data_IF_667597606265
#
_entry.id   IF_667597606265
#
_cell.length_a   1.000
_cell.length_b   1.000
_cell.length_c   1.000
_cell.angle_alpha   90.00
_cell.angle_beta   90.00
_cell.angle_gamma   90.00
#
_symmetry.space_group_name_H-M   'P 1'
#
loop_
_entity.id
_entity.type
_entity.pdbx_description
1 polymer ?
#
# COMPACT_ATOMS: atom_id res chain seq x y z
N UNK A 1 -5.33 -8.89 -19.83
CA UNK A 1 -4.79 -7.77 -18.66
C UNK A 1 -3.51 -8.73 -17.83
N UNK A 2 -2.36 -7.46 -17.51
CA UNK A 2 -1.38 -8.40 -17.13
C UNK A 2 -1.21 -7.37 -15.69
N UNK A 3 -1.48 -8.11 -14.25
CA UNK A 3 -1.61 -7.36 -13.45
C UNK A 3 -0.52 -7.96 -12.24
N UNK A 4 0.23 -6.78 -11.62
CA UNK A 4 1.53 -7.49 -10.77
C UNK A 4 1.07 -6.80 -9.34
N UNK A 5 1.18 -8.24 -8.04
CA UNK A 5 0.45 -7.89 -7.27
C UNK A 5 2.10 -7.99 -6.59
N UNK A 6 2.11 -7.22 -5.01
CA UNK A 6 2.48 -7.06 -4.63
C UNK A 6 2.24 -7.00 -2.64
N UNK A 7 2.98 -6.99 -2.03
CA UNK A 7 3.00 -6.87 -0.25
C UNK A 7 3.99 -6.23 0.43
N UNK A 8 3.24 -6.10 2.00
CA UNK A 8 4.48 -5.95 2.83
C UNK A 8 4.33 -7.16 3.78
N UNK A 9 3.47 -7.92 4.05
CA UNK A 9 3.47 -8.72 5.55
C UNK A 9 4.31 -9.96 5.04
N UNK A 10 4.81 -10.25 3.55
CA UNK A 10 5.13 -11.47 3.10
C UNK A 10 4.46 -12.16 2.08
N UNK A 11 5.23 -13.54 1.78
CA UNK A 11 4.63 -14.19 0.36
C UNK A 11 4.02 -14.88 1.06
N UNK A 12 3.89 -15.32 2.45
CA UNK A 12 2.64 -16.03 3.24
C UNK A 12 1.81 -15.85 3.27
N UNK A 13 1.78 -14.05 3.64
CA UNK A 13 0.41 -13.46 3.94
C UNK A 13 -0.73 -13.89 3.63
N UNK A 14 -1.86 -14.17 4.75
CA UNK A 14 -3.18 -14.43 4.05
C UNK A 14 -4.14 -13.22 3.20
N UNK A 15 -3.38 -12.15 3.32
CA UNK A 15 -4.27 -10.71 2.83
C UNK A 15 -3.40 -10.77 1.28
N UNK A 16 -2.29 -11.30 1.10
CA UNK A 16 -1.90 -11.71 -0.36
C UNK A 16 -2.31 -12.66 -0.96
N UNK A 17 -2.79 -14.01 -0.24
CA UNK A 17 -3.58 -14.96 -0.87
C UNK A 17 -4.99 -14.49 -1.39
N UNK A 18 -5.95 -13.27 -0.32
CA UNK A 18 -6.95 -12.78 -1.09
C UNK A 18 -7.16 -11.88 -2.08
N UNK A 19 -5.77 -11.21 -2.28
CA UNK A 19 -5.78 -9.77 -3.23
C UNK A 19 -5.24 -11.03 -4.69
N UNK A 20 -4.79 -11.75 -4.35
CA UNK A 20 -4.47 -12.67 -5.48
C UNK A 20 -6.09 -13.99 -6.05
N UNK A 21 -6.36 -13.85 -5.38
CA UNK A 21 -7.78 -14.80 -5.45
C UNK A 21 -8.86 -13.29 -5.91
N UNK A 22 -9.07 -12.37 -5.66
CA UNK A 22 -9.84 -11.16 -5.94
C UNK A 22 -9.54 -10.98 -7.48
N UNK A 23 -8.49 -11.44 -8.06
CA UNK A 23 -7.75 -10.98 -9.26
C UNK A 23 -7.53 -12.52 -10.02
N UNK A 24 -8.36 -13.34 -10.09
CA UNK A 24 -8.71 -14.61 -10.41
C UNK A 24 -9.82 -13.87 -11.79
N UNK A 25 -9.14 -14.88 -12.82
CA UNK A 25 -10.07 -14.17 -13.97
C UNK A 25 -10.08 -12.76 -14.69
N UNK A 26 -9.37 -11.98 -13.76
CA UNK A 26 -9.13 -10.53 -14.32
C UNK A 26 -7.85 -10.53 -15.96
N UNK A 27 -7.25 -11.52 -15.51
CA UNK A 27 -6.05 -12.15 -16.72
C UNK A 27 -4.74 -12.36 -16.15
N UNK A 28 -3.23 -12.28 -16.30
CA UNK A 28 -2.52 -12.55 -16.14
C UNK A 28 -1.75 -12.02 -14.63
N UNK A 29 -1.42 -12.90 -13.76
CA UNK A 29 -1.26 -12.58 -12.70
C UNK A 29 0.56 -12.66 -12.42
N UNK A 30 1.42 -11.92 -11.79
CA UNK A 30 2.36 -12.07 -11.21
C UNK A 30 2.92 -11.73 -9.88
N UNK A 31 3.18 -12.61 -9.39
CA UNK A 31 3.61 -12.09 -7.73
C UNK A 31 4.61 -11.89 -7.33
N UNK A 32 5.41 -10.82 -6.57
CA UNK A 32 6.38 -10.14 -6.13
C UNK A 32 6.53 -10.07 -4.94
N UNK A 33 7.05 -10.58 -3.85
CA UNK A 33 6.79 -10.46 -2.25
C UNK A 33 7.50 -10.78 -1.44
N UNK A 34 8.35 -10.01 -0.43
CA UNK A 34 8.94 -10.02 0.60
C UNK A 34 9.22 -11.32 1.42
N UNK A 35 10.53 -12.03 1.74
CA UNK A 35 10.57 -13.03 2.35
C UNK A 35 9.67 -13.25 3.66
N UNK A 36 10.00 -11.95 4.36
CA UNK A 36 9.53 -11.48 5.38
C UNK A 36 8.37 -10.21 5.46
N UNK A 37 8.23 -10.47 6.98
CA UNK A 37 7.20 -8.87 6.96
C UNK A 37 8.65 -8.22 7.50
N UNK A 38 7.72 -6.82 6.43
CA UNK A 38 8.52 -5.54 6.04
C UNK A 38 7.64 -4.62 6.52
N UNK A 39 6.80 -4.43 7.09
CA UNK A 39 5.87 -3.67 7.97
C UNK A 39 6.73 -2.18 8.07
N UNK A 40 6.29 -0.96 8.18
CA UNK A 40 7.01 0.36 8.38
C UNK A 40 8.68 0.23 7.90
N UNK A 41 8.43 -0.27 6.67
CA UNK A 41 9.96 0.13 5.73
C UNK A 41 9.41 1.58 4.92
N UNK A 42 8.52 2.18 4.83
CA UNK A 42 8.36 3.26 3.94
C UNK A 42 8.87 2.78 2.74
N UNK A 43 8.98 3.64 1.67
CA UNK A 43 9.27 3.94 -0.01
C UNK A 43 11.26 3.45 0.04
N UNK A 44 11.49 2.63 1.19
CA UNK A 44 13.31 2.27 1.09
C UNK A 44 13.82 1.21 -0.07
N UNK A 45 14.49 1.70 -0.48
CA UNK A 45 15.28 0.65 -1.70
C UNK A 45 16.45 0.13 -1.29
N UNK A 46 16.74 -1.30 -1.06
CA UNK A 46 18.27 -2.17 -1.06
C UNK A 46 19.12 -2.06 -1.78
N UNK A 47 20.12 -0.40 -1.27
CA UNK A 47 21.36 -0.24 -2.19
C UNK A 47 22.51 -0.59 -1.83
N UNK A 48 22.51 -1.47 -0.33
CA UNK A 48 23.58 -1.46 0.27
C UNK A 48 24.66 -3.37 0.08
N UNK A 49 23.33 -3.78 -0.89
CA UNK A 49 23.38 -5.37 -0.54
C UNK A 49 23.00 -6.08 -1.93
N UNK A 50 23.34 -7.25 -2.92
CA UNK A 50 22.11 -7.61 -3.42
C UNK A 50 20.93 -8.31 -3.14
N UNK A 51 20.52 -8.32 -3.88
CA UNK A 51 18.77 -8.97 -3.57
C UNK A 51 18.90 -10.42 -4.00
N UNK A 52 18.64 -11.46 -3.03
CA UNK A 52 17.91 -12.68 -4.02
C UNK A 52 16.59 -12.78 -4.48
N UNK A 53 16.72 -13.41 -5.10
CA UNK A 53 15.31 -13.62 -5.78
C UNK A 53 15.00 -14.76 -6.36
N UNK A 54 14.13 -15.88 -5.69
CA UNK A 54 13.39 -17.17 -5.73
C UNK A 54 12.19 -17.67 -5.97
N UNK A 55 11.96 -18.39 -6.79
CA UNK A 55 10.56 -18.67 -7.01
C UNK A 55 10.08 -19.68 -5.78
N UNK A 56 8.79 -19.37 -5.14
CA UNK A 56 7.83 -20.29 -4.12
C UNK A 56 6.66 -20.18 -4.14
N UNK A 57 5.89 -21.07 -3.49
CA UNK A 57 4.55 -21.00 -3.68
C UNK A 57 3.77 -19.77 -2.59
N UNK A 58 2.80 -18.99 -2.47
CA UNK A 58 2.69 -18.25 -1.65
C UNK A 58 1.11 -19.33 -0.91
N UNK A 59 0.70 -18.56 0.48
CA UNK A 59 -0.75 -19.24 0.77
C UNK A 59 -2.08 -19.61 0.04
N UNK A 60 -1.66 -19.27 -1.21
CA UNK A 60 -3.15 -19.58 -2.27
C UNK A 60 -2.48 -20.16 -3.40
N UNK A 61 -1.13 -21.18 -2.65
CA UNK A 61 -0.90 -21.97 -3.51
C UNK A 61 -0.36 -21.29 -5.29
N UNK A 62 -0.33 -20.03 -5.35
CA UNK A 62 0.20 -19.15 -6.63
C UNK A 62 1.77 -18.99 -6.65
N UNK A 63 1.87 -19.41 -7.70
CA UNK A 63 4.02 -18.98 -7.87
C UNK A 63 3.83 -17.24 -7.62
N UNK A 64 5.19 -17.49 -6.37
CA UNK A 64 5.51 -16.18 -6.25
C UNK A 64 6.94 -16.41 -6.14
N UNK A 65 7.28 -15.08 -6.80
CA UNK A 65 9.02 -14.41 -6.83
C UNK A 65 9.18 -13.98 -5.17
N UNK A 66 9.84 -14.79 -4.57
CA UNK A 66 9.79 -13.88 -3.64
C UNK A 66 11.50 -13.02 -3.33
N UNK A 67 11.96 -12.38 -2.93
CA UNK A 67 12.51 -11.09 -2.60
C UNK A 67 13.17 -11.28 -1.36
N UNK A 68 14.52 -11.18 -1.03
CA UNK A 68 15.21 -10.55 0.17
C UNK A 68 15.55 -9.60 0.44
N UNK A 69 13.98 -8.45 0.12
CA UNK A 69 14.09 -6.80 0.21
C UNK A 69 12.94 -6.01 0.59
N UNK A 70 12.88 -4.79 0.75
CA UNK A 70 11.20 -4.35 0.70
C UNK A 70 10.29 -4.47 -0.10
N UNK A 71 9.36 -4.02 0.23
CA UNK A 71 8.10 -4.13 -0.97
C UNK A 71 8.30 -3.41 -2.15
N UNK A 72 8.81 -2.16 -1.67
CA UNK A 72 9.33 -1.27 -2.88
C UNK A 72 10.58 -2.15 -4.24
N UNK A 73 11.34 -2.90 -3.57
CA UNK A 73 12.30 -3.80 -3.78
C UNK A 73 11.71 -4.57 -4.89
N UNK A 74 10.52 -5.35 -4.10
CA UNK A 74 10.14 -6.47 -4.88
C UNK A 74 9.22 -6.33 -6.07
N UNK A 75 8.88 -4.64 -5.91
CA UNK A 75 7.90 -3.90 -7.43
C UNK A 75 9.00 -3.17 -8.24
N UNK A 76 10.19 -2.75 -7.99
CA UNK A 76 11.13 -2.91 -8.25
C UNK A 76 12.15 -3.11 -9.65
N UNK A 77 12.12 -4.53 -8.86
CA UNK A 77 13.13 -5.32 -9.25
C UNK A 77 12.44 -6.25 -10.74
N UNK A 78 10.88 -6.13 -10.19
CA UNK A 78 10.17 -6.50 -11.12
C UNK A 78 9.62 -5.94 -12.34
N UNK A 79 9.49 -4.48 -12.12
CA UNK A 79 9.80 -3.89 -13.45
C UNK A 79 10.78 -3.55 -14.04
N UNK A 80 12.26 -3.32 -13.28
CA UNK A 80 13.35 -3.44 -13.95
C UNK A 80 14.28 -4.30 -14.49
N UNK A 81 13.39 -5.94 -14.97
CA UNK A 81 14.05 -7.03 -15.81
C UNK A 81 13.57 -8.27 -15.30
N UNK A 82 13.11 -8.67 -14.33
CA UNK A 82 12.64 -9.95 -13.94
C UNK A 82 11.53 -10.35 -14.68
N UNK A 83 10.30 -9.56 -14.44
CA UNK A 83 8.97 -9.82 -15.18
C UNK A 83 8.78 -10.16 -16.54
N UNK A 84 10.20 -9.53 -17.42
CA UNK A 84 10.50 -9.23 -18.84
C UNK A 84 8.96 -8.60 -19.40
N UNK A 85 7.53 -8.11 -18.99
CA UNK A 85 7.36 -7.60 -19.49
C UNK A 85 6.28 -6.81 -18.62
N UNK A 86 5.95 -5.37 -19.15
CA UNK A 86 5.39 -4.01 -18.69
C UNK A 86 3.47 -4.95 -17.92
N UNK A 87 3.43 -4.87 -16.75
CA UNK A 87 2.18 -5.06 -16.65
C UNK A 87 1.15 -3.80 -16.55
N UNK A 88 -0.16 -4.03 -16.65
CA UNK A 88 -1.27 -3.19 -17.15
C UNK A 88 -1.18 -2.67 -15.70
N UNK A 89 -1.05 -3.01 -14.28
CA UNK A 89 -1.94 -2.63 -12.91
C UNK A 89 -0.74 -3.12 -11.87
N UNK A 90 -0.44 -2.04 -11.05
CA UNK A 90 0.43 -2.68 -9.74
C UNK A 90 -1.15 -2.82 -8.30
N UNK A 91 -0.91 -3.84 -7.88
CA UNK A 91 -1.73 -3.83 -6.45
C UNK A 91 -0.91 -4.34 -5.36
N UNK A 92 -1.11 -3.90 -4.39
CA UNK A 92 -0.73 -4.07 -3.45
C UNK A 92 -1.11 -4.38 -2.38
N UNK A 93 -0.70 -5.54 -1.16
CA UNK A 93 -1.71 -6.29 0.47
C UNK A 93 -2.41 -7.45 -0.48
N UNK A 94 -3.22 -7.57 0.39
CA UNK A 94 -3.77 -6.58 1.13
C UNK A 94 -3.75 -6.67 2.74
N UNK A 95 -3.12 -5.55 3.17
CA UNK A 95 -2.67 -5.00 4.61
C UNK A 95 -2.99 -5.21 5.79
N UNK A 96 -2.08 -6.26 6.72
CA UNK A 96 -3.33 -6.41 7.98
C UNK A 96 -2.96 -4.96 8.89
N UNK A 97 -4.23 -4.36 8.67
CA UNK A 97 -3.98 -3.15 9.11
C UNK A 97 -4.40 -2.09 8.31
N UNK A 98 -4.87 -0.61 8.87
CA UNK A 98 -4.83 0.33 8.17
C UNK A 98 -3.59 1.12 7.51
N UNK A 99 -3.47 1.90 6.47
CA UNK A 99 -2.44 2.77 5.96
C UNK A 99 -3.71 4.46 5.37
N UNK A 100 -3.79 4.49 6.97
CA UNK A 100 -4.52 6.10 6.54
C UNK A 100 -4.05 7.40 7.09
N UNK A 101 -4.30 8.48 6.75
CA UNK A 101 -3.63 9.53 7.10
C UNK A 101 -2.49 9.89 7.16
N UNK A 102 -1.52 9.89 7.73
CA UNK A 102 0.23 10.50 7.95
C UNK A 102 0.87 9.05 7.85
N UNK A 103 0.25 7.76 8.25
CA UNK A 103 0.46 6.96 8.17
C UNK A 103 0.85 5.82 7.16
N UNK A 104 0.59 6.46 6.00
CA UNK A 104 0.43 6.37 4.47
C UNK A 104 2.11 6.03 4.03
N UNK A 105 2.43 7.17 4.61
CA UNK A 105 4.23 7.95 4.39
C UNK A 105 5.03 6.27 4.79
N UNK A 106 4.65 5.92 5.76
CA UNK A 106 5.65 5.08 6.18
C UNK A 106 5.31 3.29 6.13
N UNK A 107 4.26 3.44 5.56
CA UNK A 107 3.36 1.72 4.63
C UNK A 107 4.32 1.12 3.61
N UNK A 108 4.85 0.27 4.03
CA UNK A 108 5.76 -1.05 2.99
C UNK A 108 4.50 -1.16 1.62
N UNK A 109 3.19 -1.43 2.15
CA UNK A 109 1.73 -1.64 1.30
C UNK A 109 1.62 -0.22 0.21
N UNK A 110 1.87 0.66 0.58
CA UNK A 110 1.74 2.05 -0.13
C UNK A 110 3.01 1.98 -1.12
N UNK A 111 3.90 2.18 -0.39
CA UNK A 111 5.23 2.46 -1.11
C UNK A 111 5.50 0.82 -1.82
N UNK A 112 5.06 -0.29 -2.39
CA UNK A 112 4.86 -0.91 -3.02
C UNK A 112 3.98 -0.64 -4.74
N UNK A 113 3.02 -0.29 -4.07
CA UNK A 113 2.19 0.80 -4.94
C UNK A 113 2.63 2.10 -5.49
N UNK A 114 2.88 2.63 -4.87
CA UNK A 114 4.07 3.87 -5.22
C UNK A 114 5.05 3.57 -5.94
N UNK A 115 5.73 2.50 -5.72
CA UNK A 115 6.79 2.19 -6.73
C UNK A 115 6.18 1.72 -8.00
N UNK A 116 5.18 0.89 -8.58
CA UNK A 116 4.23 0.95 -9.17
C UNK A 116 4.12 2.64 -10.03
N UNK A 117 3.07 3.02 -9.39
CA UNK A 117 3.25 4.10 -9.96
C UNK A 117 3.95 5.38 -10.39
N UNK A 118 5.50 5.33 -10.07
CA UNK A 118 6.91 5.79 -9.92
C UNK A 118 7.47 5.37 -11.70
N UNK A 119 6.92 4.23 -11.80
CA UNK A 119 7.38 3.45 -13.26
C UNK A 119 6.25 3.61 -14.07
N UNK A 120 5.37 4.12 -14.04
CA UNK A 120 4.58 5.29 -14.78
C UNK A 120 3.28 4.07 -15.17
N UNK A 121 2.98 2.78 -13.78
CA UNK A 121 1.64 1.59 -13.91
C UNK A 121 0.89 2.56 -12.81
N UNK A 122 -0.32 2.31 -13.46
CA UNK A 122 -1.26 2.84 -12.35
C UNK A 122 -1.41 1.46 -11.29
N UNK A 123 -1.80 2.15 -10.09
CA UNK A 123 -1.51 1.32 -9.22
C UNK A 123 -2.94 1.57 -7.82
N UNK A 124 -2.87 0.31 -7.13
CA UNK A 124 -3.99 0.43 -5.77
C UNK A 124 -3.15 -0.51 -4.78
N UNK A 125 -3.17 0.32 -3.54
CA UNK A 125 -3.00 0.00 -2.27
C UNK A 125 -3.91 -0.76 -1.78
N UNK A 126 -4.07 -1.55 -0.92
CA UNK A 126 -5.60 -1.96 -0.24
C UNK A 126 -5.11 -2.56 1.37
N UNK A 127 -5.64 -2.23 2.30
CA UNK A 127 -5.43 -2.24 3.43
C UNK A 127 -6.86 -2.65 4.29
N UNK A 128 -6.80 -3.38 5.12
CA UNK A 128 -8.03 -3.64 6.28
C UNK A 128 -7.49 -2.43 7.39
N UNK A 129 -9.07 -2.01 7.71
CA UNK A 129 -8.77 -0.86 8.72
C UNK A 129 -8.04 -1.72 10.82
N UNK A 130 -8.51 -2.73 10.10
CA UNK A 130 -8.07 -3.71 11.65
C UNK A 130 -7.43 -4.97 11.46
N UNK A 131 -6.57 -5.16 12.26
CA UNK A 131 -5.53 -6.18 12.43
C UNK A 131 -6.10 -7.29 12.71
N UNK A 132 -5.58 -8.33 12.37
CA UNK A 132 -5.69 -10.04 12.56
C UNK A 132 -6.75 -10.75 11.54
N UNK A 133 -6.65 -9.94 10.46
CA UNK A 133 -7.59 -10.63 9.33
C UNK A 133 -9.05 -10.50 9.36
N UNK A 134 -9.26 -9.96 10.43
CA UNK A 134 -11.15 -9.89 9.87
C UNK A 134 -11.63 -9.89 8.87
N UNK A 135 -12.63 -10.70 8.46
CA UNK A 135 -13.41 -10.68 7.29
C UNK A 135 -12.80 -10.44 5.89
N UNK A 136 -11.45 -11.35 6.29
CA UNK A 136 -10.71 -11.37 4.69
C UNK A 136 -11.23 -12.31 3.70
N UNK A 137 -12.43 -12.62 3.21
CA UNK A 137 -12.58 -13.01 1.89
C UNK A 137 -13.51 -12.31 2.05
N UNK A 138 -14.62 -11.50 2.71
CA UNK A 138 -15.61 -9.99 2.65
C UNK A 138 -14.58 -8.96 1.98
N UNK A 139 -13.53 -8.74 2.22
CA UNK A 139 -12.35 -8.21 1.83
C UNK A 139 -11.74 -7.87 0.89
N UNK A 140 -11.74 -9.28 0.11
CA UNK A 140 -11.10 -9.46 -0.92
C UNK A 140 -12.27 -9.11 -2.12
N UNK A 141 -13.50 -9.67 -2.01
CA UNK A 141 -14.77 -9.51 -2.46
C UNK A 141 -14.94 -7.98 -2.44
N UNK A 142 -14.74 -6.89 -1.37
CA UNK A 142 -14.24 -5.61 -1.67
C UNK A 142 -13.56 -4.80 -2.46
N UNK A 143 -12.10 -5.73 -2.80
CA UNK A 143 -10.99 -5.53 -3.08
C UNK A 143 -11.76 -5.80 -4.73
N UNK A 144 -12.30 -6.88 -5.14
CA UNK A 144 -12.41 -7.04 -6.20
C UNK A 144 -13.74 -6.22 -6.66
N UNK A 145 -14.23 -5.89 -5.86
CA UNK A 145 -15.58 -5.03 -6.68
C UNK A 145 -14.72 -3.19 -6.40
N UNK A 146 -13.43 -3.04 -6.18
CA UNK A 146 -13.29 -1.39 -6.36
C UNK A 146 -12.49 -2.03 -7.88
N UNK A 147 -11.42 -2.85 -7.98
CA UNK A 147 -11.25 -3.21 -8.88
C UNK A 147 -11.70 -2.97 -10.19
N UNK A 148 -13.04 -3.67 -10.62
CA UNK A 148 -14.07 -3.73 -11.59
C UNK A 148 -14.69 -2.56 -11.69
N UNK A 149 -14.97 -1.63 -10.68
CA UNK A 149 -15.06 -0.23 -10.49
C UNK A 149 -14.25 0.90 -11.36
N UNK A 150 -12.96 0.40 -10.98
CA UNK A 150 -11.76 1.57 -11.24
C UNK A 150 -11.83 0.99 -13.03
N UNK A 151 -12.20 -0.39 -13.11
CA UNK A 151 -11.50 -0.75 -14.86
C UNK A 151 -13.21 -0.12 -15.80
N UNK A 152 -13.81 -0.12 -15.03
CA UNK A 152 -15.75 -0.11 -15.51
C UNK A 152 -15.19 1.38 -15.84
N UNK A 153 -14.91 2.41 -15.15
CA UNK A 153 -14.47 3.77 -15.24
C UNK A 153 -14.04 4.56 -16.30
N UNK A 154 -13.37 3.61 -17.29
CA UNK A 154 -12.54 3.79 -18.40
C UNK A 154 -10.99 2.60 -18.31
N UNK A 155 -9.97 3.31 -19.76
CA UNK A 155 -9.21 2.52 -19.66
C UNK A 155 -8.06 3.06 -19.09
N UNK A 156 -7.29 1.78 -18.65
CA UNK A 156 -6.06 2.31 -17.88
C UNK A 156 -4.99 3.00 -18.59
N UNK A 157 -4.28 3.95 -18.28
CA UNK A 157 -3.17 4.34 -18.61
C UNK A 157 -2.40 4.17 -19.58
N UNK A 158 -2.40 4.15 -20.63
CA UNK A 158 -0.97 3.43 -21.79
C UNK A 158 0.10 3.88 -21.51
N UNK A 159 1.07 3.11 -21.53
CA UNK A 159 2.53 3.77 -21.44
C UNK A 159 2.86 4.95 -21.82
N UNK A 160 3.46 5.54 -21.21
CA UNK A 160 3.28 7.08 -21.71
C UNK A 160 2.85 8.19 -21.01
N UNK A 161 1.33 8.02 -20.63
CA UNK A 161 0.51 8.63 -20.05
C UNK A 161 0.98 8.89 -17.89
N UNK A 162 0.12 9.96 -18.12
CA UNK A 162 0.05 9.93 -16.56
C UNK A 162 -0.73 8.74 -15.36
N UNK A 163 -0.23 8.20 -15.36
CA UNK A 163 -0.62 7.35 -14.10
C UNK A 163 -1.51 7.58 -12.52
N UNK A 164 -2.31 6.95 -12.16
CA UNK A 164 -2.80 7.04 -11.03
C UNK A 164 -2.55 6.24 -10.21
N UNK A 165 -2.61 6.62 -8.56
CA UNK A 165 -2.28 6.10 -7.06
C UNK A 165 -3.58 6.27 -6.48
N UNK A 166 -3.93 4.99 -5.83
CA UNK A 166 -5.24 4.87 -5.52
C UNK A 166 -4.56 3.92 -3.41
N UNK A 167 -5.01 4.80 -2.93
CA UNK A 167 -5.08 3.84 -1.28
C UNK A 167 -6.49 3.97 -0.65
N UNK A 168 -6.70 2.43 -0.76
CA UNK A 168 -7.99 2.00 -0.13
C UNK A 168 -8.37 1.18 0.99
N UNK A 169 -8.46 1.46 1.88
CA UNK A 169 -8.85 1.47 3.15
C UNK A 169 -10.28 0.48 3.72
N UNK A 170 -10.11 -0.95 4.00
CA UNK A 170 -12.02 -1.63 4.08
C UNK A 170 -11.59 -1.52 5.25
N UNK A 171 -13.30 -1.43 5.18
CA UNK A 171 -13.66 -1.53 7.17
C UNK A 171 -13.89 -3.04 7.46
N UNK A 172 -13.73 -3.84 8.18
CA UNK A 172 -13.65 -5.64 8.57
C UNK A 172 -15.29 -5.92 8.98
N UNK A 173 -16.42 -5.82 7.66
CA UNK A 173 -17.54 -6.47 7.75
C UNK A 173 -17.94 -7.54 6.79
N UNK A 174 -18.84 -8.25 7.20
CA UNK A 174 -19.28 -9.36 6.20
C UNK A 174 -19.88 -8.96 4.93
N UNK A 175 -20.24 -7.90 4.76
CA UNK A 175 -20.85 -7.18 3.62
C UNK A 175 -19.97 -6.24 2.57
N UNK A 176 -18.80 -6.46 3.15
CA UNK A 176 -17.88 -5.11 2.48
C UNK A 176 -17.95 -5.28 1.14
N UNK A 177 -17.97 -6.16 0.13
CA UNK A 177 -18.27 -5.97 -1.52
C UNK A 177 -19.06 -5.18 -1.71
N UNK A 178 -19.96 -4.72 -0.77
CA UNK A 178 -21.68 -3.84 -1.50
C UNK A 178 -21.68 -2.72 -0.32
N UNK A 179 -20.28 -2.52 0.56
CA UNK A 179 -20.18 -1.77 1.71
C UNK A 179 -20.10 -0.12 0.70
N UNK A 180 -20.71 1.16 1.48
CA UNK A 180 -20.88 2.69 -0.01
C UNK A 180 -19.08 2.69 0.51
N UNK A 181 -18.86 3.01 -0.81
CA UNK A 181 -17.34 3.78 -0.63
C UNK A 181 -17.57 5.59 -1.00
N UNK A 182 -16.37 5.93 -0.68
CA UNK A 182 -16.04 7.37 -0.52
C UNK A 182 -14.95 7.93 -0.91
N UNK A 183 -15.18 8.53 -2.06
CA UNK A 183 -13.54 9.42 -2.48
C UNK A 183 -12.91 10.06 -1.08
N UNK A 184 -11.88 10.21 -0.83
CA UNK A 184 -11.44 10.80 0.66
C UNK A 184 -10.17 11.62 0.42
N UNK A 185 -9.78 12.18 1.45
CA UNK A 185 -8.38 12.70 1.65
C UNK A 185 -7.91 12.13 2.52
N UNK A 186 -6.55 12.17 2.86
CA UNK A 186 -5.99 11.49 4.31
C UNK A 186 -6.05 12.40 4.80
N UNK A 187 -6.71 11.68 6.26
CA UNK A 187 -6.78 12.83 7.68
C UNK A 187 -5.25 12.77 8.16
N UNK A 188 -5.10 13.22 9.35
CA UNK A 188 -3.78 12.98 9.92
C UNK A 188 -3.68 11.99 11.76
N UNK A 189 -2.85 11.66 11.66
CA UNK A 189 -2.81 10.64 13.05
C UNK A 189 -1.72 11.21 14.46
N UNK A 190 -0.48 11.65 13.62
CA UNK A 190 0.61 12.07 14.49
C UNK A 190 0.81 12.49 15.35
N UNK A 191 -0.04 11.73 16.36
CA UNK A 191 -0.40 11.68 17.91
C UNK A 191 0.15 10.53 18.71
N UNK A 192 1.60 10.39 18.40
CA UNK A 192 2.01 8.80 18.67
C UNK A 192 2.42 8.99 20.45
N UNK A 193 2.02 7.98 20.68
CA UNK A 193 1.89 7.36 21.76
C UNK A 193 3.86 7.44 22.67
N UNK A 194 4.11 7.97 23.59
CA UNK A 194 5.15 7.61 24.07
C UNK A 194 6.12 6.17 24.13
N UNK A 195 7.37 6.43 23.72
CA UNK A 195 8.02 4.75 23.78
C UNK A 195 8.09 4.15 25.27
N UNK A 196 7.94 2.91 24.76
CA UNK A 196 7.50 1.89 25.35
C UNK A 196 9.17 1.10 26.21
N UNK A 197 9.53 1.51 27.31
CA UNK A 197 11.11 1.24 27.89
C UNK A 197 10.54 -0.57 28.38
N UNK A 198 11.25 -1.26 28.04
CA UNK A 198 11.12 -2.69 28.75
C UNK A 198 12.62 -3.06 29.13
N UNK A 199 12.97 -4.46 29.96
CA UNK A 199 14.51 -5.06 30.17
C UNK A 199 14.21 -6.23 29.14
N UNK A 200 15.07 -6.72 28.64
CA UNK A 200 15.14 -7.69 28.06
C UNK A 200 16.01 -8.83 28.69
N UNK A 201 15.71 -10.30 28.29
CA UNK A 201 15.94 -11.47 29.53
C UNK A 201 17.70 -11.24 29.61
N UNK A 202 18.53 -10.25 29.38
CA UNK A 202 19.63 -10.23 29.59
C UNK A 202 20.05 -9.41 30.77
N UNK A 203 18.82 -8.18 30.92
CA UNK A 203 19.16 -7.01 31.96
C UNK A 203 19.65 -5.79 31.13
N UNK A 204 19.10 -5.64 29.80
CA UNK A 204 19.55 -4.65 28.90
C UNK A 204 17.75 -3.78 28.62
N UNK A 205 18.03 -2.29 28.93
CA UNK A 205 16.97 -1.51 28.43
C UNK A 205 16.82 -1.76 27.04
N UNK A 206 15.71 -1.72 26.62
CA UNK A 206 15.08 -1.78 25.17
C UNK A 206 13.80 -1.06 24.82
N UNK A 207 13.49 -0.38 24.31
CA UNK A 207 12.62 0.82 23.84
C UNK A 207 11.87 0.12 22.68
N UNK A 208 10.34 0.47 22.63
CA UNK A 208 9.42 -0.01 21.82
C UNK A 208 8.87 1.17 21.32
N UNK A 209 8.85 1.53 19.65
CA UNK A 209 7.94 2.91 19.57
C UNK A 209 6.39 2.46 19.77
N UNK A 210 6.18 3.62 20.81
CA UNK A 210 4.28 3.42 21.03
C UNK A 210 3.64 3.42 19.79
N UNK A 211 2.28 3.06 20.21
CA UNK A 211 0.97 2.85 19.00
C UNK A 211 1.07 4.63 18.23
N UNK A 212 0.50 4.28 17.08
CA UNK A 212 -0.16 5.92 16.61
C UNK A 212 -0.78 6.66 17.55
N UNK A 213 -1.73 5.88 18.56
CA UNK A 213 -2.65 7.03 19.04
C UNK A 213 -3.60 7.35 17.80
N UNK A 214 -4.95 8.17 18.64
CA UNK A 214 -6.10 8.33 17.93
C UNK A 214 -5.70 9.10 16.55
N UNK A 215 -6.30 9.26 15.89
CA UNK A 215 -6.11 10.46 15.00
C UNK A 215 -6.61 11.53 15.24
N UNK A 216 -6.11 12.90 14.67
CA UNK A 216 -5.89 14.04 15.38
C UNK A 216 -6.78 15.13 14.17
N UNK A 217 -7.25 14.48 13.07
CA UNK A 217 -7.86 15.23 11.93
C UNK A 217 -8.64 13.95 11.48
N UNK A 218 -9.83 13.83 11.66
CA UNK A 218 -10.86 12.60 11.34
C UNK A 218 -12.08 13.16 11.07
N UNK A 219 -12.23 14.45 10.99
CA UNK A 219 -13.23 15.24 9.96
C UNK A 219 -13.97 14.57 8.61
N UNK A 220 -15.24 14.98 8.54
CA UNK A 220 -16.05 14.48 7.23
C UNK A 220 -14.94 14.84 6.06
N UNK A 221 -14.64 13.87 5.45
CA UNK A 221 -14.60 13.57 4.09
C UNK A 221 -12.44 13.29 4.09
N UNK A 222 -12.03 13.37 5.56
CA UNK A 222 -11.09 12.10 5.39
C UNK A 222 -11.39 10.62 5.09
N UNK A 223 -10.20 10.11 5.00
CA UNK A 223 -10.30 8.46 5.09
C UNK A 223 -10.22 8.06 7.09
N UNK A 224 -10.30 8.38 7.62
CA UNK A 224 -10.76 7.75 9.21
C UNK A 224 -12.36 7.74 9.33
N UNK A 225 -13.24 9.38 8.69
CA UNK A 225 -14.34 9.31 8.84
C UNK A 225 -15.16 8.27 8.25
N UNK A 226 -14.67 8.09 6.68
CA UNK A 226 -15.07 7.05 5.54
C UNK A 226 -14.77 5.73 6.65
N UNK A 227 -13.57 5.62 7.05
CA UNK A 227 -13.84 4.25 7.88
C UNK A 227 -14.80 3.85 8.93
N UNK A 228 -14.79 4.77 10.03
CA UNK A 228 -15.33 4.97 11.21
C UNK A 228 -17.10 5.07 11.04
N UNK A 229 -17.62 5.47 9.50
CA UNK A 229 -18.82 5.17 9.37
C UNK A 229 -18.86 3.75 8.53
N UNK A 230 -18.00 3.47 7.82
CA UNK A 230 -18.01 1.85 8.25
C UNK A 230 -18.38 1.56 6.50
N UNK A 231 -17.51 2.78 5.46
CA UNK A 231 -17.14 3.18 4.32
C UNK A 231 -15.87 2.79 4.05
N UNK A 232 -16.00 2.26 2.85
CA UNK A 232 -14.60 1.86 2.07
C UNK A 232 -14.17 3.08 1.64
N UNK A 233 -12.90 3.73 2.60
CA UNK A 233 -12.08 4.93 1.87
C UNK A 233 -11.20 5.04 0.41
N UNK A 234 -11.32 5.50 -0.68
CA UNK A 234 -10.58 5.26 -1.59
C UNK A 234 -10.07 6.99 -1.73
N UNK A 235 -8.55 6.75 -0.97
CA UNK A 235 -7.98 8.19 -1.43
C UNK A 235 -6.88 7.99 -2.63
N UNK A 236 -7.42 9.00 -3.59
CA UNK A 236 -6.01 9.32 -4.26
C UNK A 236 -4.80 9.99 -4.10
N UNK A 237 -3.90 9.28 -4.27
CA UNK A 237 -2.67 9.96 -3.62
C UNK A 237 -1.39 10.44 -5.00
N UNK A 238 -0.77 11.67 -4.51
CA UNK A 238 0.48 12.14 -5.13
C UNK A 238 1.70 11.82 -4.33
N UNK A 239 2.63 11.98 -5.43
CA UNK A 239 3.94 11.65 -4.70
C UNK A 239 4.66 12.69 -4.82
N UNK A 240 4.56 13.65 -5.92
CA UNK A 240 4.93 15.25 -5.48
C UNK A 240 4.84 15.93 -4.14
N UNK A 241 6.49 15.73 -3.42
CA UNK A 241 6.47 16.44 -2.31
C UNK A 241 6.53 18.43 -2.28
N UNK A 242 6.48 18.84 -3.30
CA UNK A 242 7.01 20.25 -3.58
C UNK A 242 5.57 21.16 -3.01
N UNK A 243 6.34 21.82 -2.49
CA UNK A 243 4.90 23.00 -1.59
C UNK A 243 4.92 23.82 -3.27
N UNK A 244 4.25 23.23 -4.25
CA UNK A 244 3.88 24.46 -4.67
C UNK A 244 2.97 25.62 -4.68
N UNK A 245 2.74 25.92 -3.96
CA UNK A 245 2.06 27.10 -3.50
C UNK A 245 3.15 27.96 -2.51
N UNK A 246 3.71 27.66 -1.51
CA UNK A 246 4.69 28.76 -1.09
C UNK A 246 6.15 28.73 -2.31
N UNK A 247 6.73 27.95 -2.90
CA UNK A 247 7.36 27.47 -3.67
C UNK A 247 7.81 29.22 -3.83
N UNK A 248 6.99 30.43 -4.63
CA UNK A 248 7.23 31.63 -4.79
C UNK A 248 7.71 32.20 -3.64
N UNK A 249 6.71 32.50 -2.45
CA UNK A 249 7.33 32.88 -0.78
C UNK A 249 8.64 33.00 -0.77
N UNK A 250 9.73 31.67 -1.23
CA UNK A 250 11.01 31.14 -0.55
C UNK A 250 11.53 32.11 -1.83
N UNK A 251 11.48 31.78 -2.74
CA UNK A 251 11.96 32.53 -3.75
C UNK A 251 12.26 34.24 -3.32
N UNK A 252 11.33 34.60 -2.74
CA UNK A 252 11.15 36.11 -2.42
C UNK A 252 12.02 36.50 -1.29
N UNK A 253 11.82 35.39 -0.11
CA UNK A 253 12.13 35.32 1.30
C UNK A 253 13.51 35.47 0.75
N UNK A 254 13.98 34.13 0.18
CA UNK A 254 15.95 34.05 -0.17
C UNK A 254 16.44 35.10 -1.23
N UNK A 255 15.91 36.09 -2.24
CA UNK A 255 16.03 36.40 -2.91
C UNK A 255 16.90 35.45 -4.01
N UNK A 256 16.11 34.59 -4.31
CA UNK A 256 16.30 33.31 -5.64
C UNK A 256 15.57 33.52 -6.85
N UNK A 257 16.28 33.48 -8.12
CA UNK A 257 15.27 33.19 -8.76
C UNK A 257 14.42 31.83 -8.53
N UNK A 258 13.38 31.68 -9.50
CA UNK A 258 12.65 30.69 -9.83
C UNK A 258 12.90 29.50 -10.76
#
# INVERSE_FOLDING_TARGET
MHILIANDDGYLAPGLAALVKACEGLGRIDVFAPEQNASGTSNALTLTRPLTIFEARGASGHPCQVVTGTPSDCVHAALTGVLGSRPDLVLSGINNGANMGDDTIYSGTVAAAMEGYLFGVPAIAFSLTDKGWPELDAAAAAARAVIDQVLASGPLPAAGQEPWLLNVNIPPRADAATAPRRVTRLGRRHASEPVVRQINPRGDPIWWIGPAGDAREAGEGTDFHAAAAGEISITPLQVDLTDHLRRRGWAERLRLPM
#
